data_IF_541859364359
#
_entry.id   IF_541859364359
#
_cell.length_a   1.000
_cell.length_b   1.000
_cell.length_c   1.000
_cell.angle_alpha   90.00
_cell.angle_beta   90.00
_cell.angle_gamma   90.00
#
_symmetry.space_group_name_H-M   'P 1'
#
loop_
_entity.id
_entity.type
_entity.pdbx_description
1 polymer ?
#
# COMPACT_ATOMS: atom_id res chain seq x y z
N UNK A 1 -6.69 -6.75 -17.59
CA UNK A 1 -6.01 -8.46 -17.45
C UNK A 1 -7.06 -8.17 -16.32
N UNK A 2 -7.72 -9.72 -15.37
CA UNK A 2 -8.21 -9.74 -14.65
C UNK A 2 -7.48 -9.34 -13.16
N UNK A 3 -8.09 -8.46 -12.32
CA UNK A 3 -7.36 -8.83 -10.79
C UNK A 3 -8.04 -9.25 -9.91
N UNK A 4 -6.95 -9.69 -9.13
CA UNK A 4 -7.87 -10.50 -8.30
C UNK A 4 -7.32 -9.84 -6.53
N UNK A 5 -8.39 -10.44 -5.93
CA UNK A 5 -8.50 -9.38 -4.22
C UNK A 5 -7.42 -9.75 -3.37
N UNK A 6 -7.05 -10.90 -3.68
CA UNK A 6 -5.76 -12.11 -2.68
C UNK A 6 -5.72 -13.08 -3.60
N UNK A 7 -4.23 -13.67 -3.12
CA UNK A 7 -3.84 -14.71 -4.22
C UNK A 7 -3.89 -16.03 -3.36
N UNK A 8 -4.59 -16.97 -3.68
CA UNK A 8 -4.70 -18.54 -3.82
C UNK A 8 -3.61 -19.35 -3.59
N UNK A 9 -2.29 -19.97 -2.41
CA UNK A 9 -1.63 -20.75 -2.83
C UNK A 9 -2.41 -22.54 -2.05
N UNK A 10 -1.15 -23.25 -3.04
CA UNK A 10 -1.60 -24.56 -2.97
C UNK A 10 -0.94 -24.93 -1.96
N UNK A 11 -0.73 -25.51 -0.64
CA UNK A 11 0.13 -26.46 -0.19
C UNK A 11 -0.45 -27.74 -0.20
N UNK A 12 0.59 -28.31 0.00
CA UNK A 12 0.67 -30.19 0.16
C UNK A 12 0.83 -30.55 1.54
N UNK A 13 -0.53 -31.07 2.34
CA UNK A 13 0.29 -31.68 3.70
C UNK A 13 1.30 -32.74 4.16
N UNK A 14 2.07 -32.90 5.13
CA UNK A 14 2.59 -34.74 4.83
C UNK A 14 1.69 -35.77 4.43
N UNK A 15 0.83 -35.53 4.47
CA UNK A 15 -0.04 -36.86 4.48
C UNK A 15 -0.35 -36.79 2.90
N UNK A 16 0.14 -36.06 1.75
CA UNK A 16 -0.48 -35.91 0.26
C UNK A 16 -1.63 -34.94 0.21
N UNK A 17 -2.28 -34.78 1.17
CA UNK A 17 -3.55 -33.81 0.84
C UNK A 17 -3.43 -32.29 0.72
N UNK A 18 -4.09 -31.99 -0.54
CA UNK A 18 -3.48 -30.94 -0.88
C UNK A 18 -4.62 -29.40 -0.59
N UNK A 19 -4.27 -28.19 0.27
CA UNK A 19 -5.16 -27.72 0.79
C UNK A 19 -4.87 -26.12 -0.22
N UNK A 20 -6.39 -25.24 -0.12
CA UNK A 20 -6.21 -24.54 -0.79
C UNK A 20 -5.82 -23.09 0.22
N UNK A 21 -4.92 -22.37 0.48
CA UNK A 21 -4.87 -21.77 1.62
C UNK A 21 -5.61 -19.72 0.84
N UNK A 22 -6.16 -19.09 1.52
CA UNK A 22 -6.75 -18.13 1.22
C UNK A 22 -6.41 -17.25 2.54
N UNK A 23 -6.73 -16.34 2.55
CA UNK A 23 -6.50 -14.89 3.80
C UNK A 23 -7.84 -15.37 4.81
N UNK A 24 -7.60 -15.23 6.20
CA UNK A 24 -7.53 -15.56 7.66
C UNK A 24 -9.57 -14.99 7.28
N UNK A 25 -10.46 -15.68 7.79
CA UNK A 25 -11.91 -14.99 7.44
C UNK A 25 -11.86 -13.82 9.48
N UNK A 26 -12.34 -12.85 9.38
CA UNK A 26 -12.08 -11.91 10.95
C UNK A 26 -12.66 -12.62 11.70
N UNK A 27 -13.75 -13.63 11.96
CA UNK A 27 -13.74 -14.72 12.49
C UNK A 27 -12.25 -15.30 13.43
N UNK A 28 -11.99 -16.19 12.80
CA UNK A 28 -10.32 -16.60 13.25
C UNK A 28 -9.18 -15.36 13.38
N UNK A 29 -9.26 -14.35 12.31
CA UNK A 29 -8.69 -13.32 12.28
C UNK A 29 -8.32 -12.56 14.03
N UNK A 30 -9.26 -12.32 13.99
CA UNK A 30 -9.28 -12.42 15.67
C UNK A 30 -8.71 -13.30 16.73
N UNK A 31 -9.39 -14.72 16.65
CA UNK A 31 -8.35 -15.54 17.18
C UNK A 31 -7.10 -16.08 17.33
N UNK A 32 -6.45 -15.52 15.99
CA UNK A 32 -4.99 -15.25 15.70
C UNK A 32 -4.46 -14.31 16.13
N UNK A 33 -5.23 -13.08 16.27
CA UNK A 33 -4.27 -11.74 16.81
C UNK A 33 -4.35 -12.23 18.51
N UNK A 34 -5.15 -12.56 18.68
CA UNK A 34 -5.16 -12.74 20.61
C UNK A 34 -4.08 -13.82 21.01
N UNK A 35 -3.51 -15.06 20.09
CA UNK A 35 -2.82 -15.81 20.04
C UNK A 35 -1.52 -15.32 19.69
N UNK A 36 -1.27 -14.47 18.49
CA UNK A 36 -0.03 -13.59 18.15
C UNK A 36 0.46 -12.78 19.06
N UNK A 37 0.14 -12.15 19.63
CA UNK A 37 0.02 -11.26 21.13
C UNK A 37 1.13 -11.79 21.82
N UNK A 38 1.14 -12.97 22.60
CA UNK A 38 1.91 -13.81 23.31
C UNK A 38 3.35 -13.91 22.42
N UNK A 39 3.79 -13.97 21.02
CA UNK A 39 5.07 -13.63 20.56
C UNK A 39 5.79 -12.58 21.10
N UNK A 40 5.17 -11.74 21.44
CA UNK A 40 5.92 -10.47 22.35
C UNK A 40 6.66 -10.65 23.56
N UNK A 41 5.85 -11.73 24.17
CA UNK A 41 6.96 -12.19 25.29
C UNK A 41 7.93 -13.60 25.43
N UNK A 42 7.82 -13.59 24.69
CA UNK A 42 8.97 -14.90 24.03
C UNK A 42 10.04 -14.14 24.00
N UNK A 43 10.82 -14.96 24.88
CA UNK A 43 12.71 -15.00 25.13
C UNK A 43 13.39 -15.39 23.36
N UNK A 44 13.28 -16.64 23.35
CA UNK A 44 13.96 -17.13 22.32
C UNK A 44 13.44 -17.62 21.33
N UNK A 45 14.06 -17.85 20.06
CA UNK A 45 13.59 -17.96 18.95
C UNK A 45 12.32 -19.75 18.56
N UNK A 46 13.04 -20.65 19.90
CA UNK A 46 12.25 -21.74 20.09
C UNK A 46 10.61 -21.13 20.28
N UNK A 47 10.71 -20.88 21.58
CA UNK A 47 9.57 -19.86 22.15
C UNK A 47 8.74 -19.65 21.02
N UNK A 48 8.85 -18.65 20.26
CA UNK A 48 8.44 -17.91 19.48
C UNK A 48 7.93 -18.92 18.20
N UNK A 49 8.88 -20.01 17.72
CA UNK A 49 8.45 -20.97 16.86
C UNK A 49 6.79 -21.63 17.40
N UNK A 50 6.96 -22.12 18.72
CA UNK A 50 5.60 -22.50 19.60
C UNK A 50 4.56 -21.95 18.95
N UNK A 51 5.05 -20.71 19.93
CA UNK A 51 3.19 -19.28 19.46
C UNK A 51 3.34 -19.50 17.91
N UNK A 52 4.18 -19.29 16.67
CA UNK A 52 4.08 -19.46 15.58
C UNK A 52 3.12 -20.72 15.20
N UNK A 53 3.44 -22.01 15.89
CA UNK A 53 2.73 -23.24 15.45
C UNK A 53 1.22 -23.56 16.12
N UNK A 54 1.40 -22.57 17.56
CA UNK A 54 -0.23 -22.19 17.99
C UNK A 54 -0.90 -21.59 17.05
N UNK A 55 -0.37 -20.65 16.26
CA UNK A 55 -1.18 -19.60 15.37
C UNK A 55 -1.49 -20.07 14.07
N UNK A 56 -0.77 -21.22 13.81
CA UNK A 56 -1.25 -22.19 12.38
C UNK A 56 -2.53 -23.26 12.60
N UNK A 57 -2.01 -23.19 14.00
CA UNK A 57 -3.38 -23.87 14.52
C UNK A 57 -4.52 -23.76 14.30
N UNK A 58 -4.84 -21.66 14.90
CA UNK A 58 -6.03 -20.91 14.41
C UNK A 58 -6.32 -21.20 12.93
N UNK A 59 -5.19 -20.94 12.10
CA UNK A 59 -5.66 -20.94 10.72
C UNK A 59 -6.41 -22.21 10.45
N UNK A 60 -6.03 -23.41 10.68
CA UNK A 60 -5.93 -24.95 10.09
C UNK A 60 -7.63 -24.92 10.83
N UNK A 61 -8.19 -24.30 11.74
CA UNK A 61 -9.75 -24.00 12.07
C UNK A 61 -10.31 -23.47 10.81
N UNK A 62 -9.98 -22.81 10.11
CA UNK A 62 -10.58 -22.36 8.47
C UNK A 62 -10.16 -23.54 7.43
N UNK A 63 -9.41 -24.27 7.16
CA UNK A 63 -8.89 -25.05 6.27
C UNK A 63 -9.65 -26.41 6.70
N UNK A 64 -9.07 -27.08 7.43
CA UNK A 64 -8.95 -28.47 7.68
C UNK A 64 -9.41 -28.73 9.51
N UNK A 65 -10.57 -28.26 9.84
CA UNK A 65 -10.72 -28.56 11.51
C UNK A 65 -10.42 -29.96 11.69
N UNK A 66 -10.23 -31.03 11.15
CA UNK A 66 -9.87 -32.43 11.85
C UNK A 66 -8.31 -32.33 12.26
N UNK A 67 -7.53 -31.81 11.69
CA UNK A 67 -6.03 -31.80 12.11
C UNK A 67 -5.59 -30.01 13.21
N UNK A 68 -7.35 -29.30 13.75
CA UNK A 68 -6.83 -28.33 14.36
C UNK A 68 -6.97 -28.56 15.85
N UNK A 69 -6.75 -30.03 16.44
CA UNK A 69 -7.54 -30.09 17.37
C UNK A 69 -6.15 -29.95 18.87
N UNK A 70 -4.90 -30.71 18.26
CA UNK A 70 -3.48 -30.04 18.93
C UNK A 70 -3.13 -29.62 18.32
N UNK A 71 -2.15 -29.31 18.76
CA UNK A 71 -0.55 -28.79 18.48
C UNK A 71 0.11 -29.67 18.11
N UNK A 72 0.37 -30.88 18.36
CA UNK A 72 1.26 -32.49 18.26
C UNK A 72 0.73 -32.61 16.56
N UNK A 73 -0.68 -32.62 16.34
CA UNK A 73 -1.38 -32.73 15.20
C UNK A 73 -1.10 -31.84 14.01
N UNK A 74 -0.38 -30.94 14.15
CA UNK A 74 0.15 -30.01 13.67
C UNK A 74 1.72 -30.20 13.08
N UNK A 75 2.43 -30.36 14.17
CA UNK A 75 4.17 -30.74 14.53
C UNK A 75 4.02 -31.99 13.28
N UNK A 76 3.13 -32.85 13.43
CA UNK A 76 3.11 -34.08 13.01
C UNK A 76 2.52 -34.06 11.17
N UNK A 77 1.59 -33.24 10.95
CA UNK A 77 1.06 -33.51 9.42
C UNK A 77 1.88 -31.64 8.76
N UNK A 78 2.92 -30.98 9.63
CA UNK A 78 3.21 -29.96 8.71
C UNK A 78 4.76 -29.66 9.07
N UNK A 79 5.50 -29.47 8.20
CA UNK A 79 6.72 -28.98 7.88
C UNK A 79 7.07 -27.25 8.03
N UNK A 80 7.86 -27.25 8.64
CA UNK A 80 8.15 -25.87 9.13
C UNK A 80 8.36 -24.58 7.96
N UNK A 81 8.54 -24.89 6.68
CA UNK A 81 8.63 -24.58 5.55
C UNK A 81 6.89 -23.77 5.21
N UNK A 82 6.54 -25.10 5.24
CA UNK A 82 4.62 -25.09 4.77
C UNK A 82 3.82 -24.00 6.24
N UNK A 83 4.54 -23.99 7.40
CA UNK A 83 3.71 -23.37 8.45
C UNK A 83 4.05 -21.81 8.04
N UNK A 84 5.45 -21.63 7.74
CA UNK A 84 5.68 -20.16 7.39
C UNK A 84 4.93 -19.51 5.99
N UNK A 85 4.45 -20.84 5.07
CA UNK A 85 3.68 -19.84 3.51
C UNK A 85 2.35 -19.90 4.53
N UNK A 86 1.94 -20.58 5.52
CA UNK A 86 0.61 -20.32 5.89
C UNK A 86 0.05 -19.26 6.79
N UNK A 87 1.20 -19.05 7.22
CA UNK A 87 1.51 -17.67 7.93
C UNK A 87 1.06 -16.30 6.91
N UNK A 88 1.68 -16.23 6.18
CA UNK A 88 2.23 -15.23 5.16
C UNK A 88 1.17 -15.07 4.44
N UNK A 89 0.25 -16.30 3.74
CA UNK A 89 -1.32 -15.93 3.34
C UNK A 89 -2.12 -15.95 3.93
N UNK A 90 -2.21 -16.30 5.70
CA UNK A 90 -3.41 -16.32 5.89
C UNK A 90 -3.33 -15.25 6.99
N UNK A 91 -1.90 -14.54 7.69
CA UNK A 91 -2.08 -13.50 8.15
C UNK A 91 -1.14 -12.26 7.62
N UNK A 92 -0.81 -12.91 6.56
CA UNK A 92 0.48 -11.42 5.67
C UNK A 92 1.80 -11.77 7.08
N UNK A 93 2.02 -12.34 7.34
CA UNK A 93 3.08 -12.40 8.48
C UNK A 93 4.26 -12.87 7.49
N UNK A 94 5.62 -12.29 7.30
CA UNK A 94 6.76 -13.52 6.70
C UNK A 94 7.96 -14.09 7.31
N UNK A 95 8.27 -14.89 7.55
CA UNK A 95 9.32 -15.60 8.36
C UNK A 95 10.61 -15.74 7.47
N UNK A 96 11.60 -15.42 7.01
CA UNK A 96 12.78 -16.01 6.14
C UNK A 96 13.77 -16.51 7.00
N UNK A 97 13.25 -17.57 6.75
CA UNK A 97 14.85 -18.66 7.63
C UNK A 97 16.40 -18.21 7.21
N UNK A 98 16.25 -17.50 6.10
CA UNK A 98 17.69 -16.67 5.82
C UNK A 98 18.24 -14.90 6.58
N UNK A 99 16.99 -14.90 6.85
CA UNK A 99 17.60 -13.67 7.31
C UNK A 99 18.43 -13.72 8.72
N UNK A 100 19.28 -13.08 9.34
CA UNK A 100 20.29 -12.67 10.24
C UNK A 100 19.10 -12.49 11.46
N UNK A 101 18.07 -11.92 11.40
CA UNK A 101 17.21 -11.52 12.46
C UNK A 101 16.41 -12.23 13.17
N UNK A 102 16.13 -12.20 14.48
CA UNK A 102 15.50 -13.31 14.99
C UNK A 102 13.85 -13.62 15.07
N UNK A 103 13.50 -14.83 15.09
CA UNK A 103 11.86 -14.78 14.54
C UNK A 103 10.57 -14.19 14.40
N UNK A 104 11.05 -13.81 16.03
CA UNK A 104 10.41 -12.57 16.51
C UNK A 104 9.78 -11.77 15.89
N UNK A 105 11.25 -10.71 15.50
CA UNK A 105 11.24 -9.41 15.10
C UNK A 105 11.19 -9.35 13.84
N UNK A 106 11.54 -10.89 13.14
CA UNK A 106 10.72 -10.63 11.73
C UNK A 106 9.59 -10.63 11.70
N UNK A 107 8.91 -11.37 12.87
CA UNK A 107 7.25 -11.93 12.52
C UNK A 107 6.57 -10.09 13.44
N UNK A 108 7.48 -10.05 14.05
CA UNK A 108 6.42 -8.38 14.31
C UNK A 108 6.63 -7.06 13.60
N UNK A 109 7.92 -7.31 12.63
CA UNK A 109 8.12 -6.34 11.43
C UNK A 109 7.33 -6.28 10.58
N UNK A 110 7.01 -7.58 10.01
CA UNK A 110 6.58 -8.12 8.38
C UNK A 110 5.29 -8.03 8.50
N UNK A 111 4.46 -8.08 9.63
CA UNK A 111 2.55 -8.02 10.14
C UNK A 111 2.52 -6.68 9.86
N UNK A 112 1.16 -7.18 8.97
CA UNK A 112 0.58 -5.42 9.04
C UNK A 112 0.18 -4.94 10.68
N UNK A 113 0.36 -4.08 10.89
CA UNK A 113 0.07 -3.17 12.38
C UNK A 113 -0.88 -3.75 12.57
N UNK A 114 -1.23 -4.56 13.05
CA UNK A 114 -2.89 -5.29 13.57
C UNK A 114 -3.91 -3.89 14.89
N UNK A 115 -2.45 -3.86 15.37
CA UNK A 115 -3.05 -2.76 16.91
C UNK A 115 -3.86 -1.44 16.36
N UNK A 116 -3.14 -1.02 15.06
CA UNK A 116 -3.63 0.39 15.29
C UNK A 116 -5.01 0.45 14.03
N UNK A 117 -4.71 -0.75 13.39
CA UNK A 117 -6.07 -0.89 12.49
C UNK A 117 -7.76 -1.52 14.15
N UNK A 118 -8.93 0.05 13.75
CA UNK A 118 -10.01 -0.25 14.29
C UNK A 118 -10.48 -1.22 13.76
N UNK A 119 -10.74 -2.73 14.07
CA UNK A 119 -10.81 -3.22 13.47
C UNK A 119 -12.56 -3.21 13.50
N UNK A 120 -13.62 -3.25 14.34
CA UNK A 120 -14.70 -2.70 14.90
C UNK A 120 -15.62 -1.31 14.23
N UNK A 121 -14.73 -0.45 13.97
CA UNK A 121 -14.93 0.75 13.05
C UNK A 121 -15.13 0.31 11.70
N UNK A 122 -14.34 -0.36 11.08
CA UNK A 122 -14.54 -1.04 9.77
C UNK A 122 -15.45 -2.24 9.81
N UNK A 123 -15.90 -2.92 10.54
CA UNK A 123 -17.06 -3.42 10.25
C UNK A 123 -18.46 -2.89 10.27
N UNK A 124 -18.12 -2.09 11.39
CA UNK A 124 -19.54 -0.93 11.27
C UNK A 124 -19.80 -0.72 10.28
N UNK A 125 -18.73 0.17 9.38
CA UNK A 125 -18.96 0.74 8.06
C UNK A 125 -19.20 -0.22 6.97
N UNK A 126 -18.51 -1.14 6.91
CA UNK A 126 -19.07 -2.33 6.14
C UNK A 126 -20.75 -2.94 6.50
N UNK A 127 -20.85 -2.91 7.82
CA UNK A 127 -22.17 -3.60 7.97
C UNK A 127 -23.64 -2.60 7.49
N UNK A 128 -23.16 -1.15 7.58
CA UNK A 128 -24.28 -0.32 6.99
C UNK A 128 -24.41 -0.35 5.62
N UNK A 129 -24.02 -1.43 5.34
CA UNK A 129 -24.28 -2.19 3.14
C UNK A 129 -25.35 -2.35 3.79
N UNK A 130 -25.48 -3.32 4.83
CA UNK A 130 -26.86 -4.20 4.94
C UNK A 130 -27.19 -5.35 4.54
N UNK A 131 -25.73 -5.75 3.87
CA UNK A 131 -25.76 -7.14 3.77
C UNK A 131 -26.15 -8.34 4.17
N UNK A 132 -25.28 -8.17 5.56
CA UNK A 132 -25.51 -9.54 6.73
C UNK A 132 -26.46 -9.16 7.42
N UNK A 133 -27.04 -10.29 8.18
CA UNK A 133 -27.99 -9.95 9.45
C UNK A 133 -27.11 -9.81 10.67
N UNK A 134 -26.16 -9.97 11.35
CA UNK A 134 -25.09 -10.03 12.17
C UNK A 134 -23.73 -10.20 11.66
N UNK A 135 -23.45 -9.50 13.05
CA UNK A 135 -21.33 -9.46 12.93
C UNK A 135 -21.25 -10.55 12.72
N UNK A 136 -21.60 -11.56 13.60
CA UNK A 136 -20.84 -13.02 13.03
C UNK A 136 -20.79 -13.64 12.12
N UNK A 137 -21.92 -13.53 10.94
CA UNK A 137 -22.82 -13.43 9.82
C UNK A 137 -21.17 -13.26 8.41
N UNK A 138 -20.87 -11.72 9.42
CA UNK A 138 -20.42 -10.82 8.70
C UNK A 138 -18.48 -11.46 9.00
N UNK A 139 -18.30 -11.48 9.94
CA UNK A 139 -16.66 -11.86 10.51
C UNK A 139 -17.15 -13.46 9.74
N UNK A 140 -17.58 -14.28 9.69
CA UNK A 140 -17.80 -15.59 9.42
C UNK A 140 -17.42 -15.78 7.65
N UNK A 141 -18.09 -14.70 6.77
CA UNK A 141 -18.06 -14.57 5.41
C UNK A 141 -17.00 -13.76 5.15
N UNK A 142 -16.64 -12.98 5.51
CA UNK A 142 -15.17 -11.80 4.55
C UNK A 142 -13.72 -12.40 5.44
N UNK A 143 -13.15 -11.91 4.51
CA UNK A 143 -11.30 -11.80 5.45
C UNK A 143 -11.33 -10.27 5.08
N UNK A 144 -10.10 -9.78 5.82
CA UNK A 144 -9.27 -8.57 5.64
C UNK A 144 -9.51 -8.30 4.17
N UNK A 145 -8.81 -8.21 3.66
CA UNK A 145 -8.55 -8.10 2.03
C UNK A 145 -9.54 -7.54 1.43
N UNK A 146 -10.65 -8.36 1.46
CA UNK A 146 -12.31 -8.09 1.25
C UNK A 146 -12.78 -7.22 1.63
N UNK A 147 -12.68 -7.12 3.02
CA UNK A 147 -13.52 -6.38 3.70
C UNK A 147 -12.93 -4.53 3.55
N UNK A 148 -11.36 -4.51 3.08
CA UNK A 148 -10.91 -3.22 3.02
C UNK A 148 -10.77 -3.19 1.46
N UNK A 149 -11.09 -3.87 0.50
CA UNK A 149 -11.34 -3.67 -1.01
C UNK A 149 -13.08 -3.75 -1.23
N UNK A 150 -13.82 -4.44 -0.64
CA UNK A 150 -15.05 -3.69 -0.63
C UNK A 150 -15.56 -1.87 -0.11
N UNK A 151 -15.12 -2.05 1.04
CA UNK A 151 -14.67 -0.79 1.99
C UNK A 151 -14.02 0.34 0.60
N UNK A 152 -13.12 0.55 0.06
CA UNK A 152 -12.17 1.32 -0.66
C UNK A 152 -13.41 1.39 -1.50
N UNK A 153 -13.81 0.43 -2.84
CA UNK A 153 -15.08 0.99 -3.39
C UNK A 153 -16.21 1.74 -2.83
N UNK A 154 -16.81 1.56 -1.81
CA UNK A 154 -17.67 2.02 -1.55
C UNK A 154 -17.32 3.51 -1.23
N UNK A 155 -16.14 3.32 -0.59
CA UNK A 155 -15.76 4.80 -0.14
C UNK A 155 -15.69 5.59 -1.33
N UNK A 156 -15.11 5.56 -2.70
CA UNK A 156 -14.98 6.00 -3.92
C UNK A 156 -16.48 6.06 -4.56
N UNK A 157 -17.27 5.26 -4.52
CA UNK A 157 -18.67 5.56 -5.39
C UNK A 157 -19.24 6.77 -4.02
N UNK A 158 -18.95 6.54 -2.71
CA UNK A 158 -19.95 7.78 -2.23
C UNK A 158 -18.76 9.31 -2.68
N UNK A 159 -17.64 9.14 -2.37
CA UNK A 159 -16.78 9.96 -3.18
C UNK A 159 -17.52 10.90 -4.65
N UNK A 160 -17.58 9.95 -5.34
CA UNK A 160 -17.89 10.48 -6.73
C UNK A 160 -19.45 10.91 -6.68
N UNK A 161 -20.31 10.35 -6.02
CA UNK A 161 -21.67 10.77 -5.28
C UNK A 161 -21.38 12.44 -5.13
N UNK A 162 -21.29 12.61 -4.24
CA UNK A 162 -20.31 14.06 -3.50
C UNK A 162 -19.80 14.98 -3.93
N UNK A 163 -19.21 14.72 -5.08
CA UNK A 163 -18.62 15.36 -6.27
C UNK A 163 -19.11 15.68 -7.17
N UNK A 164 -20.50 14.56 -7.73
CA UNK A 164 -21.32 15.17 -8.19
C UNK A 164 -21.94 15.87 -7.98
N UNK A 165 -22.36 16.15 -6.71
CA UNK A 165 -23.71 17.10 -6.16
C UNK A 165 -23.04 17.97 -5.59
N UNK A 166 -21.87 18.28 -5.67
CA UNK A 166 -20.42 19.72 -5.20
C UNK A 166 -20.92 20.32 -6.51
N UNK A 167 -20.48 19.38 -7.70
CA UNK A 167 -20.90 20.00 -9.28
C UNK A 167 -21.77 20.71 -9.51
N UNK A 168 -22.88 19.94 -9.08
CA UNK A 168 -24.29 20.90 -9.30
C UNK A 168 -24.80 21.84 -8.76
N UNK A 169 -23.56 21.93 -7.36
CA UNK A 169 -24.00 23.67 -6.71
C UNK A 169 -22.93 24.55 -6.80
N UNK A 170 -21.93 23.83 -7.86
CA UNK A 170 -21.26 24.85 -8.48
C UNK A 170 -19.73 24.57 -7.26
N UNK A 171 -19.93 23.74 -6.65
CA UNK A 171 -17.98 23.57 -5.75
C UNK A 171 -17.81 22.65 -6.56
N UNK A 172 -16.55 22.76 -7.04
CA UNK A 172 -15.52 21.35 -7.19
C UNK A 172 -14.52 21.24 -6.00
N UNK A 173 -14.96 20.24 -5.63
CA UNK A 173 -14.18 19.28 -4.67
C UNK A 173 -12.76 18.86 -4.84
N UNK A 174 -12.33 18.79 -6.72
CA UNK A 174 -11.38 19.02 -6.90
C UNK A 174 -10.21 19.94 -6.89
N UNK A 175 -11.01 21.06 -7.18
CA UNK A 175 -10.02 22.31 -7.05
C UNK A 175 -8.82 22.26 -6.04
N UNK A 176 -8.46 21.78 -4.91
CA UNK A 176 -7.64 21.86 -4.31
C UNK A 176 -6.42 20.48 -4.32
N UNK A 177 -6.87 19.71 -5.25
CA UNK A 177 -6.17 18.05 -5.83
C UNK A 177 -5.53 18.91 -7.46
N UNK A 178 -5.95 19.62 -8.17
CA UNK A 178 -5.30 20.52 -9.26
C UNK A 178 -5.27 21.69 -8.81
N UNK A 179 -3.81 22.62 -8.85
CA UNK A 179 -3.49 23.61 -9.15
C UNK A 179 -4.53 24.61 -9.81
N UNK A 180 -4.49 26.07 -9.66
CA UNK A 180 -5.46 26.45 -11.03
C UNK A 180 -5.12 27.14 -11.76
N UNK A 181 -3.88 25.94 -12.63
CA UNK A 181 -3.46 26.36 -13.51
C UNK A 181 -3.69 24.74 -14.22
N UNK A 182 -3.85 23.68 -13.74
CA UNK A 182 -4.51 21.82 -14.50
C UNK A 182 -2.91 21.31 -14.06
N UNK A 183 -2.23 22.00 -13.67
CA UNK A 183 -0.71 21.04 -13.52
C UNK A 183 -1.30 20.21 -11.99
N UNK A 184 -0.10 19.10 -11.58
CA UNK A 184 -0.39 18.51 -10.28
C UNK A 184 0.73 19.21 -9.23
N UNK A 185 0.01 19.27 -7.95
CA UNK A 185 0.66 20.00 -6.49
C UNK A 185 1.92 18.54 -6.63
N UNK A 186 3.12 19.95 -6.35
CA UNK A 186 4.40 19.17 -6.62
C UNK A 186 5.41 19.25 -7.72
N UNK A 187 4.67 19.30 -8.99
CA UNK A 187 5.07 19.30 -10.30
C UNK A 187 5.63 21.07 -10.59
N UNK A 188 4.54 22.18 -10.42
CA UNK A 188 4.71 23.53 -10.29
C UNK A 188 5.75 23.80 -9.39
N UNK A 189 5.33 23.67 -8.04
CA UNK A 189 6.98 23.60 -6.88
C UNK A 189 8.10 23.19 -6.99
N UNK A 190 8.33 21.90 -7.83
CA UNK A 190 9.60 21.69 -8.88
C UNK A 190 9.68 22.25 -9.73
N UNK A 191 9.28 23.05 -10.60
CA UNK A 191 9.19 23.82 -11.53
C UNK A 191 9.65 25.26 -11.37
N UNK A 192 9.47 25.88 -10.10
CA UNK A 192 9.58 27.06 -9.82
C UNK A 192 10.71 26.65 -9.08
N UNK A 193 11.14 25.94 -8.02
CA UNK A 193 12.19 25.38 -7.44
C UNK A 193 13.42 25.61 -8.62
N UNK A 194 13.42 24.88 -9.41
CA UNK A 194 14.33 24.63 -10.65
C UNK A 194 14.72 26.00 -11.18
N UNK A 195 13.23 26.88 -11.43
CA UNK A 195 13.72 28.11 -12.02
C UNK A 195 14.42 28.92 -11.14
N UNK A 196 13.81 28.92 -9.68
CA UNK A 196 14.40 29.64 -8.87
C UNK A 196 15.86 29.57 -8.78
N UNK A 197 16.48 28.16 -8.44
CA UNK A 197 17.76 27.65 -8.46
C UNK A 197 18.74 27.96 -9.73
N UNK A 198 18.14 27.88 -10.40
CA UNK A 198 18.45 27.89 -11.88
C UNK A 198 18.80 29.43 -12.46
N UNK A 199 18.11 30.37 -11.83
CA UNK A 199 18.46 31.68 -12.07
C UNK A 199 19.40 32.23 -11.01
N UNK A 200 19.54 31.66 -9.95
CA UNK A 200 20.37 32.45 -8.85
C UNK A 200 19.43 32.80 -7.89
N UNK A 201 18.22 32.80 -7.76
CA UNK A 201 17.48 33.68 -6.75
C UNK A 201 16.46 34.41 -7.82
N UNK A 202 16.76 34.79 -8.79
CA UNK A 202 16.36 36.07 -9.42
C UNK A 202 14.48 35.65 -10.19
N UNK A 203 13.97 34.10 -10.78
CA UNK A 203 12.99 34.25 -10.76
C UNK A 203 11.96 33.58 -9.42
N UNK A 204 11.34 34.81 -10.24
CA UNK A 204 9.89 34.09 -8.65
C UNK A 204 9.08 32.75 -8.98
N UNK A 205 8.74 32.66 -10.30
CA UNK A 205 8.02 31.15 -10.66
C UNK A 205 8.98 30.80 -12.24
N UNK A 206 8.59 29.55 -12.26
CA UNK A 206 8.78 28.46 -13.46
C UNK A 206 8.03 29.61 -14.89
N UNK A 207 7.00 30.31 -14.71
CA UNK A 207 6.78 31.19 -15.93
C UNK A 207 7.58 32.53 -16.14
N UNK A 208 8.55 32.68 -15.26
CA UNK A 208 9.24 34.05 -15.12
C UNK A 208 10.31 33.56 -16.04
N UNK A 209 10.88 35.01 -17.17
CA UNK A 209 11.77 35.16 -18.04
C UNK A 209 12.80 35.11 -17.52
N UNK A 210 13.03 35.06 -16.37
CA UNK A 210 14.34 35.30 -15.79
C UNK A 210 15.01 34.21 -15.34
N UNK A 211 13.93 33.22 -15.43
CA UNK A 211 14.40 31.53 -15.27
C UNK A 211 15.12 31.13 -16.62
N UNK A 212 14.60 31.83 -18.16
CA UNK A 212 15.61 31.59 -19.19
C UNK A 212 17.14 31.99 -19.23
N UNK A 213 17.50 32.09 -17.97
CA UNK A 213 19.33 32.27 -18.19
C UNK A 213 20.36 31.08 -18.47
N UNK A 214 21.30 31.61 -19.05
CA UNK A 214 22.47 30.41 -18.97
C UNK A 214 22.17 28.99 -19.39
N UNK A 215 22.79 28.19 -19.31
CA UNK A 215 22.68 26.42 -19.67
C UNK A 215 20.73 26.05 -19.76
N UNK A 216 19.91 27.23 -19.12
CA UNK A 216 18.54 26.78 -19.09
C UNK A 216 18.23 27.53 -20.65
N UNK A 217 18.25 28.43 -20.82
CA UNK A 217 18.16 29.43 -22.29
C UNK A 217 18.76 28.25 -23.18
N UNK A 218 19.35 27.91 -23.15
CA UNK A 218 20.41 26.87 -24.09
C UNK A 218 19.72 25.83 -24.59
N UNK A 219 18.81 25.12 -23.48
CA UNK A 219 18.22 23.80 -23.27
C UNK A 219 16.58 24.36 -23.79
N UNK A 220 16.18 25.75 -23.49
CA UNK A 220 14.98 25.90 -24.19
C UNK A 220 14.89 26.85 -25.60
N UNK A 221 16.13 26.39 -26.46
CA UNK A 221 16.68 27.11 -27.34
C UNK A 221 16.89 28.52 -27.77
N UNK A 222 16.86 29.21 -26.44
CA UNK A 222 17.09 30.61 -26.58
C UNK A 222 19.17 30.22 -26.14
N UNK A 223 19.27 31.50 -27.35
CA UNK A 223 20.92 30.94 -26.87
C UNK A 223 21.46 32.01 -28.73
N UNK A 224 22.83 32.31 -28.45
CA UNK A 224 23.43 33.18 -29.76
C UNK A 224 23.54 32.02 -30.46
N UNK A 225 22.92 32.27 -31.91
CA UNK A 225 23.36 31.06 -32.82
C UNK A 225 22.00 30.33 -33.21
N UNK A 226 20.84 30.19 -32.62
CA UNK A 226 19.83 29.67 -32.50
C UNK A 226 18.54 30.22 -32.94
N UNK A 227 18.41 31.85 -33.89
CA UNK A 227 18.08 32.90 -34.23
C UNK A 227 17.67 34.39 -33.65
N UNK A 228 18.56 34.43 -32.69
CA UNK A 228 18.55 35.80 -31.82
C UNK A 228 20.48 35.91 -31.90
N UNK A 229 20.47 36.47 -33.05
CA UNK A 229 21.30 37.52 -33.13
C UNK A 229 21.68 38.92 -32.70
N UNK A 230 22.60 39.06 -32.42
CA UNK A 230 22.49 40.72 -31.82
C UNK A 230 23.81 41.46 -33.32
N UNK A 231 22.96 42.01 -33.88
CA UNK A 231 23.85 43.21 -34.97
C UNK A 231 24.51 44.05 -33.73
N UNK A 232 25.67 44.53 -33.96
CA UNK A 232 26.28 46.18 -33.43
C UNK A 232 25.92 46.37 -34.74
N UNK A 233 25.31 47.52 -34.65
CA UNK A 233 25.37 48.68 -35.29
C UNK A 233 26.65 49.70 -35.65
N UNK A 234 27.59 49.27 -34.81
CA UNK A 234 28.79 50.19 -34.46
C UNK A 234 30.17 48.75 -35.15
N UNK A 235 29.77 47.76 -35.66
CA UNK A 235 30.59 47.08 -36.10
C UNK A 235 30.97 47.85 -37.25
N UNK A 236 32.68 48.24 -37.89
CA UNK A 236 33.05 48.68 -38.92
C UNK A 236 33.15 47.64 -40.29
N UNK A 237 33.22 46.90 -40.01
CA UNK A 237 33.05 45.45 -40.86
C UNK A 237 31.27 45.20 -41.77
N UNK A 238 30.41 46.00 -40.69
CA UNK A 238 29.55 46.47 -41.51
C UNK A 238 29.00 48.05 -42.44
N UNK A 239 30.09 48.43 -42.09
CA UNK A 239 29.76 50.32 -42.72
C UNK A 239 30.16 50.32 -43.96
N UNK A 240 31.02 49.34 -44.69
CA UNK A 240 31.60 49.34 -45.91
C UNK A 240 30.61 48.38 -47.12
N UNK A 241 30.10 49.50 -48.08
CA UNK A 241 29.21 49.33 -49.34
C UNK A 241 30.02 47.55 -49.12
#
# INVERSE_FOLDING_TARGET
MATEIYKIEKINLVDGTELEIVPLKIKYLREFMTTFDAIRVTKNDQEAILVLSECVRVCMKQYHPSISKTIEDIEENLDLPTVYKILNVAAGIKVDKKSEEPVKDQATNSGPTWETLDLANLESEVFLLGIWKDYDELETSMSMPELMATLSSKRELDYEEKKFLAAIQGVDLDANSKSSDGKQRGQQEWEDLKARVFSGGKARDGNDILALQGPAAEKAGFGIGMGLDYDDLRDPSIMKN
#
